data_IF_169675284094
#
_entry.id   IF_169675284094
#
_cell.length_a   1.000
_cell.length_b   1.000
_cell.length_c   1.000
_cell.angle_alpha   90.00
_cell.angle_beta   90.00
_cell.angle_gamma   90.00
#
_symmetry.space_group_name_H-M   'P 1'
#
loop_
_entity.id
_entity.type
_entity.pdbx_description
1 polymer ?
#
# COMPACT_ATOMS: atom_id res chain seq x y z
N UNK A 1 -1.71 -5.38 -5.92
CA UNK A 1 -2.53 -4.40 -6.45
C UNK A 1 -2.33 -3.48 -5.07
N UNK A 2 -2.77 -1.55 -5.53
CA UNK A 2 -2.62 -0.69 -4.39
C UNK A 2 -3.53 -0.05 -3.00
N UNK A 3 -4.90 -0.10 -2.92
CA UNK A 3 -5.50 1.02 -2.59
C UNK A 3 -7.66 0.93 -1.97
N UNK A 4 -8.49 0.58 -1.34
CA UNK A 4 -9.02 -0.73 -0.62
C UNK A 4 -10.10 -1.31 -0.41
N UNK A 5 -10.65 -2.10 1.12
CA UNK A 5 -11.49 -2.20 2.40
C UNK A 5 -12.06 -1.92 3.70
N UNK A 6 -11.98 -0.10 3.67
CA UNK A 6 -11.80 0.08 5.30
C UNK A 6 -12.10 1.36 5.22
N UNK A 7 -13.31 1.93 4.69
CA UNK A 7 -13.31 3.53 4.62
C UNK A 7 -14.39 4.17 5.25
N UNK A 8 -15.75 4.21 5.56
CA UNK A 8 -16.90 4.53 5.72
C UNK A 8 -17.00 5.04 6.74
N UNK A 9 -16.35 4.35 7.40
CA UNK A 9 -16.37 4.97 9.36
C UNK A 9 -15.41 6.26 9.73
N UNK A 10 -14.50 7.20 8.41
CA UNK A 10 -13.79 8.10 8.78
C UNK A 10 -14.64 9.12 8.18
N UNK A 11 -15.83 9.15 7.27
CA UNK A 11 -16.32 10.66 6.55
C UNK A 11 -17.83 10.98 7.59
N UNK A 12 -18.27 10.24 7.86
CA UNK A 12 -19.07 9.95 8.97
C UNK A 12 -18.83 11.16 10.37
N UNK A 13 -17.83 10.88 10.56
CA UNK A 13 -17.12 11.41 11.89
C UNK A 13 -17.35 13.43 11.84
N UNK A 14 -17.24 13.75 10.76
CA UNK A 14 -16.54 15.42 10.09
C UNK A 14 -17.51 16.09 10.52
N UNK A 15 -18.96 16.16 9.92
CA UNK A 15 -19.89 16.77 9.14
C UNK A 15 -21.01 17.26 9.48
N UNK A 16 -21.43 16.94 10.92
CA UNK A 16 -22.73 17.37 11.33
C UNK A 16 -22.90 17.95 12.81
N UNK A 17 -21.34 18.97 13.01
CA UNK A 17 -21.69 19.11 14.61
C UNK A 17 -21.59 20.83 14.38
N UNK A 18 -22.70 21.08 14.60
CA UNK A 18 -22.55 22.34 15.16
C UNK A 18 -21.74 22.53 16.32
N UNK A 19 -21.11 23.88 16.61
CA UNK A 19 -20.44 24.23 17.46
C UNK A 19 -20.88 25.22 18.74
N UNK A 20 -21.01 25.22 19.98
CA UNK A 20 -20.78 26.05 20.89
C UNK A 20 -20.66 27.52 20.12
N UNK A 21 -21.37 29.14 20.58
CA UNK A 21 -21.15 30.13 20.27
C UNK A 21 -19.59 30.52 20.83
N UNK A 22 -18.81 30.39 20.02
CA UNK A 22 -17.95 31.03 20.33
C UNK A 22 -17.31 32.12 20.56
N UNK A 23 -15.91 32.62 20.87
CA UNK A 23 -14.98 33.58 21.07
C UNK A 23 -13.94 33.45 20.21
N UNK A 24 -14.72 33.64 19.00
CA UNK A 24 -13.44 33.24 17.66
C UNK A 24 -13.00 34.39 16.68
N UNK A 25 -12.03 34.85 16.40
CA UNK A 25 -11.49 35.20 15.45
C UNK A 25 -11.96 35.34 13.91
N UNK A 26 -12.83 35.44 13.31
CA UNK A 26 -13.55 35.18 11.96
C UNK A 26 -12.29 36.73 10.91
N UNK A 27 -12.43 35.93 10.00
CA UNK A 27 -12.24 36.59 8.95
C UNK A 27 -12.93 35.77 7.10
N UNK A 28 -13.50 36.74 6.80
CA UNK A 28 -14.17 36.55 5.59
C UNK A 28 -13.48 37.35 4.64
N UNK A 29 -13.39 37.01 3.12
CA UNK A 29 -12.79 37.91 2.03
C UNK A 29 -13.90 38.62 1.68
N UNK A 30 -15.23 37.71 2.06
CA UNK A 30 -16.59 38.51 1.08
C UNK A 30 -17.96 38.38 2.45
N UNK A 31 -17.33 38.88 3.15
CA UNK A 31 -18.11 39.62 4.33
C UNK A 31 -19.73 39.60 4.31
N UNK A 32 -19.91 38.08 5.17
CA UNK A 32 -20.74 37.96 5.72
C UNK A 32 -20.59 37.24 7.55
N UNK A 33 -21.19 37.62 8.50
CA UNK A 33 -20.93 36.34 9.78
C UNK A 33 -19.47 37.13 10.46
N UNK A 34 -19.48 37.76 11.51
CA UNK A 34 -18.61 38.09 12.31
C UNK A 34 -19.15 37.96 14.11
N UNK A 35 -19.25 36.58 14.21
CA UNK A 35 -19.60 35.95 15.70
C UNK A 35 -20.31 34.84 15.86
N UNK A 36 -19.73 34.11 16.47
CA UNK A 36 -20.44 32.99 16.91
C UNK A 36 -19.66 31.37 15.70
N UNK A 37 -19.87 31.97 14.58
CA UNK A 37 -19.28 31.12 13.16
C UNK A 37 -18.95 32.28 11.96
N UNK A 38 -17.79 31.41 11.34
CA UNK A 38 -17.58 32.13 9.87
C UNK A 38 -17.88 31.56 8.77
N UNK A 39 -19.10 32.02 8.87
CA UNK A 39 -19.48 31.72 7.66
C UNK A 39 -19.32 32.60 6.42
N UNK A 40 -19.12 32.35 5.06
CA UNK A 40 -18.71 32.99 3.72
C UNK A 40 -19.42 32.68 2.58
N UNK A 41 -19.71 33.72 1.89
CA UNK A 41 -20.32 33.33 -0.09
C UNK A 41 -19.87 34.98 -0.01
N UNK A 42 -19.09 35.67 -1.53
CA UNK A 42 -20.22 35.89 -2.54
C UNK A 42 -19.74 34.32 -3.62
N UNK A 43 -18.36 33.92 -3.36
CA UNK A 43 -17.89 32.87 -3.74
C UNK A 43 -17.13 32.05 -2.73
N UNK A 44 -17.00 32.40 -1.98
CA UNK A 44 -16.92 31.92 -0.50
C UNK A 44 -15.33 31.38 -0.28
N UNK A 45 -15.04 32.26 0.36
CA UNK A 45 -13.44 32.18 1.45
C UNK A 45 -13.42 32.24 3.27
N UNK A 46 -13.54 31.67 3.94
CA UNK A 46 -14.08 31.61 5.32
C UNK A 46 -12.44 31.14 6.57
N UNK A 47 -12.50 31.91 7.27
CA UNK A 47 -11.39 31.40 8.28
C UNK A 47 -11.83 31.84 9.63
N UNK A 48 -11.70 31.04 10.82
CA UNK A 48 -11.94 30.84 12.24
C UNK A 48 -10.63 30.70 12.52
N UNK A 49 -10.49 31.77 14.02
CA UNK A 49 -9.33 31.22 14.41
C UNK A 49 -9.51 31.33 16.18
N UNK A 50 -9.86 30.19 17.35
CA UNK A 50 -10.10 30.28 18.35
C UNK A 50 -10.30 28.75 18.78
N UNK A 51 -10.70 28.68 20.13
CA UNK A 51 -11.37 27.02 21.02
C UNK A 51 -12.60 27.35 20.37
N UNK A 52 -13.55 26.03 19.65
CA UNK A 52 -14.66 25.97 19.19
C UNK A 52 -14.92 26.63 17.72
N UNK A 53 -13.40 27.81 17.17
CA UNK A 53 -14.10 27.94 16.16
C UNK A 53 -14.38 27.87 14.68
N UNK A 54 -15.87 27.96 14.13
CA UNK A 54 -16.14 27.40 12.86
C UNK A 54 -15.74 27.89 12.03
N UNK A 55 -15.49 27.60 10.83
CA UNK A 55 -15.47 27.62 9.27
C UNK A 55 -16.17 27.17 8.91
N UNK A 56 -16.95 28.46 7.74
CA UNK A 56 -17.58 27.43 6.68
C UNK A 56 -18.20 27.93 4.96
N UNK A 57 -17.29 27.46 4.32
CA UNK A 57 -17.24 28.03 2.91
C UNK A 57 -18.77 27.19 2.18
N UNK A 58 -19.93 27.85 1.71
CA UNK A 58 -20.55 27.36 1.34
C UNK A 58 -21.31 27.78 0.04
N UNK A 59 -21.80 27.15 -1.04
CA UNK A 59 -22.54 27.80 -2.18
C UNK A 59 -21.52 28.39 -2.92
N UNK A 60 -20.39 28.33 -3.34
CA UNK A 60 -19.34 28.99 -3.45
C UNK A 60 -19.03 28.09 -5.07
N UNK A 61 -18.76 29.07 -6.28
CA UNK A 61 -17.59 27.85 -6.98
C UNK A 61 -16.04 27.38 -6.35
N UNK A 62 -15.58 28.06 -5.56
CA UNK A 62 -14.65 27.98 -5.06
C UNK A 62 -14.70 27.45 -3.31
N UNK A 63 -14.87 26.84 -2.53
CA UNK A 63 -15.31 27.30 -1.36
C UNK A 63 -14.13 26.44 -0.84
N UNK A 64 -13.58 27.51 0.29
CA UNK A 64 -12.46 27.30 1.21
C UNK A 64 -12.86 27.60 2.54
N UNK A 65 -12.46 26.49 3.45
CA UNK A 65 -12.73 26.57 4.89
C UNK A 65 -11.42 26.41 5.64
N UNK A 66 -11.33 27.34 6.66
CA UNK A 66 -9.72 27.02 7.72
C UNK A 66 -10.20 27.54 8.89
N UNK A 67 -10.14 26.29 9.85
CA UNK A 67 -10.46 26.50 10.96
C UNK A 67 -9.00 26.34 12.01
N UNK A 68 -8.47 27.22 12.88
CA UNK A 68 -7.72 26.67 14.17
C UNK A 68 -7.89 26.94 15.48
N UNK A 69 -7.86 25.70 16.06
CA UNK A 69 -7.73 26.02 17.87
C UNK A 69 -8.41 24.81 17.77
N UNK A 70 -8.24 24.20 19.36
CA UNK A 70 -9.33 23.28 19.67
C UNK A 70 -10.68 23.13 19.53
N UNK A 71 -11.09 21.95 19.74
CA UNK A 71 -12.45 21.71 18.83
C UNK A 71 -13.10 22.84 17.57
N UNK A 72 -12.06 22.96 16.55
CA UNK A 72 -12.41 23.81 15.68
C UNK A 72 -13.75 22.49 14.48
N UNK A 73 -13.90 23.58 13.76
CA UNK A 73 -15.02 22.47 12.75
C UNK A 73 -14.52 23.91 11.13
N UNK A 74 -13.98 22.73 10.50
CA UNK A 74 -14.18 22.98 9.04
C UNK A 74 -14.99 22.39 7.97
N UNK A 75 -16.02 23.53 7.35
CA UNK A 75 -17.21 22.68 6.77
C UNK A 75 -16.68 23.95 4.98
N UNK A 76 -16.93 23.05 4.20
CA UNK A 76 -16.96 23.23 2.78
C UNK A 76 -18.83 22.51 1.99
N UNK A 77 -19.60 23.34 1.27
CA UNK A 77 -20.58 22.63 1.23
C UNK A 77 -21.58 23.71 -0.51
N UNK A 78 -21.61 22.13 -1.21
CA UNK A 78 -22.17 22.37 -2.62
C UNK A 78 -21.15 22.71 -3.76
N UNK A 79 -20.04 22.74 -4.35
CA UNK A 79 -19.09 23.67 -4.73
C UNK A 79 -18.76 22.87 -5.80
N UNK A 80 -17.76 23.53 -6.97
CA UNK A 80 -16.92 23.05 -7.95
C UNK A 80 -15.51 22.56 -6.87
N UNK A 81 -14.87 23.16 -6.31
CA UNK A 81 -13.45 23.21 -5.36
C UNK A 81 -13.93 23.53 -4.01
N UNK A 82 -13.46 22.22 -3.31
CA UNK A 82 -14.19 22.22 -1.85
C UNK A 82 -12.83 21.92 -1.49
N UNK A 83 -13.02 23.09 -0.12
CA UNK A 83 -11.40 22.59 0.54
C UNK A 83 -11.66 22.97 2.46
N UNK A 84 -11.51 22.10 3.15
CA UNK A 84 -11.63 22.28 4.64
C UNK A 84 -10.36 21.84 5.38
N UNK A 85 -10.03 22.66 6.11
CA UNK A 85 -8.73 22.34 7.10
C UNK A 85 -8.94 22.84 8.45
N UNK A 86 -8.94 21.84 9.49
CA UNK A 86 -9.10 22.38 10.67
C UNK A 86 -7.80 21.72 11.73
N UNK A 87 -7.24 22.40 12.68
CA UNK A 87 -6.11 22.16 12.93
C UNK A 87 -6.13 22.64 14.71
N UNK A 88 -6.10 21.55 15.84
CA UNK A 88 -6.33 20.92 16.89
C UNK A 88 -6.91 20.23 17.38
N UNK A 89 -6.58 19.81 19.07
CA UNK A 89 -7.53 18.50 19.64
C UNK A 89 -9.25 18.57 19.08
N UNK A 90 -9.78 17.59 18.94
CA UNK A 90 -10.89 17.91 18.22
C UNK A 90 -11.24 18.11 17.15
N UNK A 91 -10.24 18.83 16.61
CA UNK A 91 -10.31 19.45 14.85
C UNK A 91 -11.19 18.53 13.74
N UNK A 92 -12.23 19.01 13.45
CA UNK A 92 -12.95 18.27 12.47
C UNK A 92 -12.71 18.86 11.12
N UNK A 93 -12.22 18.19 9.80
CA UNK A 93 -12.64 18.57 8.52
C UNK A 93 -13.34 18.00 7.64
N UNK A 94 -14.46 19.19 7.08
CA UNK A 94 -15.41 18.52 6.21
C UNK A 94 -15.33 18.99 4.94
N UNK A 95 -16.12 18.13 3.64
CA UNK A 95 -16.14 19.47 2.28
C UNK A 95 -17.57 17.63 1.89
N UNK A 96 -18.12 18.50 1.35
CA UNK A 96 -19.68 17.94 0.84
C UNK A 96 -19.99 17.82 -0.51
N UNK A 97 -20.33 16.89 -1.23
CA UNK A 97 -20.14 17.15 -2.56
C UNK A 97 -19.92 17.77 -3.40
N UNK A 98 -18.53 17.95 -3.99
CA UNK A 98 -18.66 18.65 -5.49
C UNK A 98 -17.62 17.24 -6.20
N UNK A 99 -16.93 18.88 -7.00
CA UNK A 99 -16.03 18.37 -8.44
C UNK A 99 -14.69 17.62 -7.87
N UNK A 100 -14.11 18.44 -6.85
CA UNK A 100 -12.98 18.06 -6.16
C UNK A 100 -13.21 18.72 -4.82
N UNK A 101 -12.55 17.99 -3.96
CA UNK A 101 -13.10 17.78 -2.56
C UNK A 101 -12.02 17.73 -1.48
N UNK A 102 -11.14 18.54 -0.81
CA UNK A 102 -10.04 18.01 -0.13
C UNK A 102 -10.50 18.27 1.52
N UNK A 103 -10.31 17.68 2.36
CA UNK A 103 -10.06 17.72 4.07
C UNK A 103 -8.74 17.76 4.68
N UNK A 104 -8.25 18.25 5.38
CA UNK A 104 -7.51 18.55 6.20
C UNK A 104 -7.76 18.58 8.02
N UNK A 105 -7.31 17.82 8.46
CA UNK A 105 -7.12 17.51 10.02
C UNK A 105 -6.15 17.66 10.91
N UNK A 106 -5.48 18.56 11.98
CA UNK A 106 -4.25 18.29 12.61
C UNK A 106 -4.60 18.03 14.01
N UNK A 107 -4.20 17.42 14.81
CA UNK A 107 -4.14 17.29 16.39
C UNK A 107 -5.44 15.62 16.74
N UNK A 108 -5.60 15.25 17.49
CA UNK A 108 -6.90 14.56 17.59
C UNK A 108 -8.35 14.96 16.84
N UNK A 109 -8.29 14.15 16.38
CA UNK A 109 -9.94 14.28 15.07
C UNK A 109 -10.06 13.75 14.24
N UNK A 110 -11.48 14.13 13.19
CA UNK A 110 -12.05 13.34 11.89
C UNK A 110 -11.27 14.44 10.92
N UNK A 111 -11.42 13.54 9.40
CA UNK A 111 -11.37 14.40 7.95
C UNK A 111 -11.70 13.86 7.23
N UNK A 112 -12.61 14.64 6.55
CA UNK A 112 -13.86 13.85 5.68
C UNK A 112 -14.23 15.28 4.21
N UNK A 113 -13.66 13.90 2.89
CA UNK A 113 -15.00 14.93 2.08
C UNK A 113 -15.36 13.97 0.99
N UNK A 114 -16.28 14.76 0.24
CA UNK A 114 -17.18 13.74 -0.38
C UNK A 114 -17.84 14.24 -1.91
N UNK A 115 -17.93 13.09 -2.81
CA UNK A 115 -18.29 13.87 -4.43
C UNK A 115 -17.02 13.24 -5.69
N UNK A 116 -16.91 13.70 -6.55
CA UNK A 116 -16.79 12.50 -7.34
C UNK A 116 -14.86 12.91 -7.26
N UNK A 117 -14.02 14.14 -7.23
CA UNK A 117 -12.48 13.40 -6.87
C UNK A 117 -12.39 14.19 -5.47
N UNK A 118 -11.85 13.13 -4.07
CA UNK A 118 -12.21 13.37 -3.03
C UNK A 118 -10.17 13.32 -2.28
N UNK A 119 -10.04 13.88 -1.23
CA UNK A 119 -8.66 13.80 -0.50
C UNK A 119 -8.70 13.68 0.96
N UNK A 120 -8.38 13.66 2.07
CA UNK A 120 -8.59 13.62 3.33
C UNK A 120 -6.89 12.94 3.59
N UNK A 121 -6.60 14.08 4.44
CA UNK A 121 -5.88 13.89 5.69
C UNK A 121 -5.82 14.25 7.24
N UNK A 122 -5.23 13.34 7.93
CA UNK A 122 -5.18 13.20 9.60
C UNK A 122 -4.18 13.17 10.09
N UNK A 123 -3.60 14.15 11.02
CA UNK A 123 -2.66 14.26 11.28
C UNK A 123 -1.82 14.60 13.24
N UNK A 124 -1.86 13.34 14.07
CA UNK A 124 -1.59 13.41 15.22
C UNK A 124 -0.30 13.19 15.74
N UNK A 125 0.25 14.63 15.92
CA UNK A 125 1.90 14.54 16.02
C UNK A 125 2.31 14.24 17.59
N UNK A 126 2.55 13.54 18.53
CA UNK A 126 2.72 13.65 19.65
C UNK A 126 0.91 14.02 20.27
N UNK A 127 1.47 13.51 21.86
CA UNK A 127 0.27 14.01 22.63
C UNK A 127 -0.44 12.52 22.67
N UNK A 128 -1.43 12.79 23.54
CA UNK A 128 -2.66 11.09 24.03
C UNK A 128 -3.86 11.50 22.98
N UNK A 129 -4.14 10.64 21.87
CA UNK A 129 -4.88 10.84 21.18
C UNK A 129 -6.05 9.80 20.06
N UNK A 130 -6.38 10.02 19.18
CA UNK A 130 -6.77 8.73 18.05
C UNK A 130 -7.15 10.03 16.69
N UNK A 131 -7.76 9.60 15.74
CA UNK A 131 -7.37 10.02 14.33
C UNK A 131 -8.56 9.49 13.59
N UNK A 132 -9.48 9.73 12.78
CA UNK A 132 -9.67 9.32 11.64
C UNK A 132 -9.91 10.07 10.51
N UNK A 133 -9.50 9.29 8.97
CA UNK A 133 -9.22 10.21 7.65
C UNK A 133 -10.00 9.54 6.34
N UNK A 134 -10.91 10.02 5.56
CA UNK A 134 -12.15 9.26 4.55
C UNK A 134 -12.60 10.35 3.72
N UNK A 135 -12.92 9.41 2.79
CA UNK A 135 -13.40 10.40 1.31
C UNK A 135 -14.56 10.31 0.55
N UNK A 136 -15.60 9.92 0.26
CA UNK A 136 -16.10 9.29 -0.61
C UNK A 136 -16.81 9.55 -2.23
N UNK A 137 -16.26 8.66 -2.65
CA UNK A 137 -17.79 8.57 -4.37
C UNK A 137 -17.03 7.78 -5.48
N UNK A 138 -16.63 8.53 -6.56
CA UNK A 138 -16.07 8.01 -7.69
C UNK A 138 -14.63 7.58 -7.90
N UNK A 139 -13.36 7.91 -6.70
CA UNK A 139 -13.59 9.17 -5.55
C UNK A 139 -12.67 8.57 -4.53
N UNK A 140 -11.31 9.08 -4.77
CA UNK A 140 -10.25 8.35 -4.33
C UNK A 140 -10.27 9.29 -2.55
N UNK A 141 -9.27 8.59 -1.96
CA UNK A 141 -9.06 8.92 -0.59
C UNK A 141 -8.30 9.41 0.14
N UNK A 142 -7.58 8.84 1.02
CA UNK A 142 -7.11 9.45 2.22
C UNK A 142 -5.64 9.19 2.77
N UNK A 143 -4.91 9.50 4.06
CA UNK A 143 -4.32 9.82 4.50
C UNK A 143 -4.23 9.86 6.19
N UNK A 144 -3.40 9.07 7.33
CA UNK A 144 -3.58 9.16 8.67
C UNK A 144 -2.27 9.04 9.10
N UNK A 145 -1.44 9.90 10.39
CA UNK A 145 -0.43 9.65 10.71
C UNK A 145 -0.33 10.00 11.94
N UNK A 146 -0.62 8.71 12.48
CA UNK A 146 -1.24 8.82 14.05
C UNK A 146 -1.81 7.42 14.70
N UNK A 147 -2.29 7.06 15.98
CA UNK A 147 -2.19 5.90 15.96
C UNK A 147 -4.20 5.40 15.41
N UNK A 148 -4.17 4.29 14.75
CA UNK A 148 -5.99 4.90 13.55
C UNK A 148 -6.26 4.39 12.67
N UNK A 149 -6.55 5.27 11.28
CA UNK A 149 -7.37 5.22 10.31
C UNK A 149 -7.69 5.72 9.31
N UNK A 150 -6.57 5.58 8.37
CA UNK A 150 -6.54 6.13 7.19
C UNK A 150 -7.52 5.95 6.67
N UNK A 151 -8.10 6.05 4.96
CA UNK A 151 -8.62 5.24 4.68
C UNK A 151 -8.76 6.29 2.80
N UNK A 152 -9.21 5.15 1.70
CA UNK A 152 -9.05 5.27 0.16
C UNK A 152 -9.69 5.05 -0.80
N UNK A 153 -10.14 5.10 -1.71
CA UNK A 153 -11.12 4.78 -2.58
C UNK A 153 -11.15 4.52 -4.16
N UNK A 154 -9.73 4.47 -5.04
CA UNK A 154 -10.17 3.76 -6.49
C UNK A 154 -11.18 4.50 -7.10
N UNK A 155 -12.11 3.63 -7.95
CA UNK A 155 -13.55 3.79 -7.37
C UNK A 155 -14.49 2.63 -6.87
N UNK A 156 -14.94 2.70 -5.59
CA UNK A 156 -15.53 2.01 -4.34
C UNK A 156 -14.65 1.29 -3.86
N UNK A 157 -13.68 1.49 -3.07
CA UNK A 157 -12.60 1.05 -2.33
C UNK A 157 -12.20 1.54 -0.93
N UNK A 158 -11.57 1.42 0.14
CA UNK A 158 -11.77 1.55 1.48
C UNK A 158 -10.71 1.18 2.49
N UNK A 159 -9.82 2.03 2.75
CA UNK A 159 -8.96 2.21 3.97
C UNK A 159 -8.42 2.10 5.74
N UNK A 160 -8.50 1.94 6.53
CA UNK A 160 -7.80 2.32 7.59
C UNK A 160 -6.24 2.14 7.77
N UNK A 161 -5.79 2.87 8.43
CA UNK A 161 -4.46 3.03 9.46
C UNK A 161 -3.85 4.30 10.34
N UNK A 162 -2.57 3.68 10.87
CA UNK A 162 -1.54 4.42 11.26
C UNK A 162 -1.20 4.27 12.83
N UNK A 163 -0.08 4.73 13.33
CA UNK A 163 0.97 4.84 14.43
C UNK A 163 1.15 5.96 15.39
N UNK A 164 1.01 6.12 16.12
CA UNK A 164 1.32 7.31 17.54
C UNK A 164 3.15 7.37 16.64
N UNK A 165 3.59 8.79 17.44
CA UNK A 165 4.83 8.59 18.61
C UNK A 165 5.09 7.74 19.23
N UNK A 166 5.39 6.55 19.15
CA UNK A 166 4.56 5.32 20.03
C UNK A 166 4.29 3.61 19.89
N UNK A 167 3.83 2.93 19.75
CA UNK A 167 4.07 1.36 20.18
C UNK A 167 2.96 1.02 19.53
N UNK A 168 2.67 1.86 18.46
CA UNK A 168 0.98 2.12 18.05
C UNK A 168 0.69 1.29 16.84
N UNK A 169 -0.55 0.43 16.70
CA UNK A 169 -1.21 -0.19 15.24
C UNK A 169 -1.11 0.27 14.33
N UNK A 170 -0.36 -0.05 13.42
CA UNK A 170 -0.55 0.08 11.94
C UNK A 170 -1.74 -0.65 11.18
N UNK A 171 -2.77 0.03 10.69
CA UNK A 171 -3.59 -0.71 9.65
C UNK A 171 -2.86 -0.16 8.27
N UNK A 172 -3.19 -0.06 7.20
CA UNK A 172 -3.26 0.63 5.85
C UNK A 172 -4.00 -0.66 4.56
N UNK A 173 -5.48 -0.54 4.36
CA UNK A 173 -5.68 -0.98 3.06
C UNK A 173 -5.96 -0.75 1.85
N UNK A 174 -5.84 -1.90 1.06
CA UNK A 174 -5.83 -1.57 -0.70
C UNK A 174 -6.73 -2.70 -1.71
N UNK A 175 -7.21 -1.57 -2.69
CA UNK A 175 -8.08 -2.01 -3.56
C UNK A 175 -8.50 -0.88 -4.89
N UNK A 176 -8.61 -0.98 -5.66
CA UNK A 176 -9.20 -0.20 -7.03
C UNK A 176 -9.89 0.06 -7.78
N UNK A 177 -11.05 -1.09 -7.77
CA UNK A 177 -12.64 -1.78 -8.05
C UNK A 177 -13.01 -2.49 -7.02
N UNK A 178 -13.50 -2.11 -5.74
CA UNK A 178 -13.60 -2.94 -4.61
C UNK A 178 -12.43 -4.08 -4.11
N UNK A 179 -11.88 -4.28 -3.23
CA UNK A 179 -10.97 -5.43 -2.78
C UNK A 179 -10.96 -4.74 -1.20
N UNK A 180 -9.88 -5.18 -0.19
CA UNK A 180 -9.71 -5.68 1.07
C UNK A 180 -8.30 -5.60 1.48
N UNK A 181 -8.07 -5.56 2.65
CA UNK A 181 -6.08 -5.11 3.07
C UNK A 181 -6.06 -4.67 4.10
N UNK A 182 -6.69 -5.72 5.26
CA UNK A 182 -5.85 -4.82 6.63
C UNK A 182 -5.09 -4.84 7.29
N UNK A 183 -4.62 -4.12 8.18
CA UNK A 183 -3.48 -4.63 9.31
C UNK A 183 -3.41 -3.66 9.97
N UNK A 184 -2.94 -4.23 11.01
CA UNK A 184 -2.94 -4.35 12.30
C UNK A 184 -2.28 -4.76 13.52
N UNK A 185 -1.28 -3.91 14.54
CA UNK A 185 -0.38 -4.41 15.44
C UNK A 185 0.93 -3.57 16.02
N UNK A 186 1.69 -3.31 15.34
CA UNK A 186 2.79 -2.65 15.34
C UNK A 186 2.82 -1.81 14.66
N UNK A 187 3.92 -1.43 13.95
CA UNK A 187 4.47 -0.29 12.77
C UNK A 187 4.14 -1.43 10.83
N UNK A 188 3.32 -2.14 11.24
CA UNK A 188 3.44 -3.40 9.84
C UNK A 188 2.49 -2.34 8.43
N UNK A 189 2.58 -3.38 7.44
CA UNK A 189 1.59 -2.90 6.74
C UNK A 189 0.78 -3.89 5.45
N UNK A 190 -0.06 -3.64 4.65
CA UNK A 190 -0.83 -4.73 4.16
C UNK A 190 -1.19 -3.50 2.28
N UNK A 191 -1.32 -4.72 1.68
CA UNK A 191 -1.40 -3.81 -0.04
C UNK A 191 -2.51 -4.99 -0.83
N UNK A 192 -3.67 -4.32 -1.48
CA UNK A 192 -4.18 -5.00 -2.33
C UNK A 192 -5.80 -4.51 -3.49
N UNK A 193 -5.13 -3.01 -4.31
CA UNK A 193 -6.13 -2.56 -5.70
C UNK A 193 -5.96 -3.28 -7.15
N UNK A 194 -7.25 -3.94 -7.12
CA UNK A 194 -7.46 -3.66 -8.30
C UNK A 194 -9.12 -4.25 -8.75
N UNK A 195 -9.02 -5.64 -8.71
CA UNK A 195 -10.53 -6.05 -8.78
C UNK A 195 -11.12 -7.39 -8.28
N UNK A 196 -11.67 -7.28 -7.04
CA UNK A 196 -12.14 -8.24 -6.36
C UNK A 196 -11.18 -8.99 -5.31
N UNK A 197 -10.36 -8.20 -4.23
CA UNK A 197 -9.54 -8.67 -3.90
C UNK A 197 -8.82 -8.71 -2.52
N UNK A 198 -8.38 -9.40 -1.69
CA UNK A 198 -8.05 -9.26 -0.07
C UNK A 198 -6.58 -9.32 0.64
N UNK A 199 -6.07 -8.42 1.26
CA UNK A 199 -5.12 -9.03 2.61
C UNK A 199 -5.48 -8.83 4.25
N UNK A 200 -4.59 -8.79 5.15
CA UNK A 200 -4.77 -9.12 6.57
C UNK A 200 -3.61 -8.81 7.10
N UNK A 201 -2.66 -8.06 7.64
CA UNK A 201 -1.34 -7.86 8.20
C UNK A 201 -2.08 -7.45 9.82
N UNK A 202 -1.62 -8.62 10.83
CA UNK A 202 -2.37 -8.53 11.56
C UNK A 202 -1.21 -9.38 13.34
N UNK A 203 -1.25 -8.39 14.12
CA UNK A 203 -0.70 -8.23 15.42
C UNK A 203 1.12 -9.04 14.98
N UNK A 204 1.64 -7.63 14.38
CA UNK A 204 2.97 -7.68 14.33
C UNK A 204 3.34 -6.86 13.33
N UNK A 205 4.55 -6.53 13.36
CA UNK A 205 5.24 -5.43 12.23
C UNK A 205 5.87 -6.21 10.87
N UNK A 206 5.07 -6.68 10.34
CA UNK A 206 4.78 -7.71 9.12
C UNK A 206 4.50 -6.80 7.88
N UNK A 207 4.54 -7.86 6.80
CA UNK A 207 4.29 -6.86 5.16
C UNK A 207 3.84 -7.84 4.72
N UNK A 208 2.38 -7.21 4.30
CA UNK A 208 1.42 -8.57 3.64
C UNK A 208 0.83 -8.36 2.57
N UNK A 209 0.60 -9.18 1.14
CA UNK A 209 0.56 -8.25 -0.26
C UNK A 209 -0.49 -8.96 -0.94
N UNK A 210 -1.69 -8.83 -1.93
CA UNK A 210 -2.16 -9.65 -3.04
C UNK A 210 -2.06 -8.52 -4.01
N UNK A 211 -1.93 -9.46 -5.16
CA UNK A 211 -2.24 -8.84 -6.65
C UNK A 211 -2.55 -9.55 -7.88
N UNK A 212 -3.56 -9.71 -7.71
CA UNK A 212 -4.30 -9.63 -9.25
C UNK A 212 -5.95 -10.38 -8.95
N UNK A 213 -6.44 -10.35 -9.99
CA UNK A 213 -8.26 -10.79 -9.77
C UNK A 213 -8.23 -11.99 -8.80
N UNK A 214 -9.15 -11.78 -8.15
CA UNK A 214 -9.46 -12.95 -6.75
C UNK A 214 -7.98 -12.68 -6.34
N UNK A 215 -7.21 -12.50 -5.56
CA UNK A 215 -6.30 -12.47 -4.82
C UNK A 215 -6.29 -12.19 -3.21
N UNK A 216 -5.67 -13.07 -2.68
CA UNK A 216 -5.63 -12.94 -1.21
C UNK A 216 -4.50 -13.05 -0.13
N UNK A 217 -4.01 -12.40 0.82
CA UNK A 217 -2.82 -12.62 1.37
C UNK A 217 -2.96 -12.51 3.10
N UNK A 218 -2.80 -13.00 3.96
CA UNK A 218 -2.50 -12.84 5.52
C UNK A 218 -1.51 -13.16 6.31
N UNK A 219 -0.83 -12.43 7.04
CA UNK A 219 0.13 -12.57 8.49
C UNK A 219 -0.54 -12.72 9.40
N UNK A 220 -0.72 -13.25 10.25
CA UNK A 220 -1.13 -13.50 11.36
C UNK A 220 -0.61 -13.96 12.66
N UNK A 221 -0.24 -12.96 13.04
CA UNK A 221 0.96 -13.13 14.48
C UNK A 221 2.56 -12.66 13.82
N UNK A 222 3.58 -12.44 14.58
CA UNK A 222 5.02 -12.55 13.91
C UNK A 222 5.22 -11.72 13.51
N UNK A 223 6.75 -10.61 13.69
CA UNK A 223 7.31 -9.71 12.85
C UNK A 223 8.40 -10.41 12.08
N UNK A 224 8.17 -9.05 10.94
CA UNK A 224 9.35 -9.26 9.66
C UNK A 224 8.69 -9.95 8.76
N UNK A 225 7.68 -10.95 8.71
CA UNK A 225 7.05 -11.57 7.91
C UNK A 225 6.68 -11.19 6.30
N UNK A 226 7.30 -11.83 4.89
CA UNK A 226 6.59 -11.16 3.91
C UNK A 226 5.51 -12.05 3.71
N UNK A 227 4.68 -12.05 3.74
CA UNK A 227 3.59 -12.51 2.87
C UNK A 227 2.87 -12.06 1.90
N UNK A 228 3.14 -12.65 0.36
CA UNK A 228 2.39 -12.28 -1.08
C UNK A 228 1.73 -12.83 -1.79
N UNK A 229 0.79 -12.78 -1.83
CA UNK A 229 -0.06 -13.31 -2.83
C UNK A 229 -0.21 -12.35 -4.26
N UNK A 230 1.34 -12.40 -4.90
CA UNK A 230 1.47 -11.63 -6.16
C UNK A 230 2.47 -12.41 -7.09
N UNK A 231 1.76 -11.94 -8.56
CA UNK A 231 2.52 -12.40 -9.69
C UNK A 231 2.19 -11.15 -10.46
N UNK A 232 2.71 -11.39 -11.71
CA UNK A 232 2.06 -10.47 -13.20
C UNK A 232 0.44 -9.87 -13.07
N UNK A 233 0.16 -8.74 -12.73
CA UNK A 233 -1.03 -7.90 -12.70
C UNK A 233 -1.81 -7.51 -14.12
N UNK A 234 -2.69 -7.81 -14.70
CA UNK A 234 -3.63 -8.65 -13.72
C UNK A 234 -3.95 -10.02 -13.74
N UNK A 235 -2.97 -10.77 -14.50
CA UNK A 235 -2.88 -12.20 -14.94
C UNK A 235 -2.56 -13.16 -13.66
N UNK A 236 -2.38 -12.49 -12.35
CA UNK A 236 -2.66 -13.59 -11.06
C UNK A 236 -3.98 -13.15 -10.99
N UNK A 237 -4.33 -14.74 -11.12
CA UNK A 237 -6.09 -14.90 -10.54
C UNK A 237 -5.87 -16.42 -9.47
N UNK A 238 -7.00 -15.88 -8.96
CA UNK A 238 -7.33 -17.25 -7.52
C UNK A 238 -5.72 -17.31 -6.74
N UNK A 239 -5.27 -16.16 -6.04
CA UNK A 239 -4.05 -17.04 -5.79
C UNK A 239 -4.15 -16.79 -4.13
N UNK A 240 -3.61 -16.76 -3.30
CA UNK A 240 -3.64 -16.98 -1.34
C UNK A 240 -2.54 -17.41 -1.07
N UNK A 241 -1.93 -16.11 -0.46
CA UNK A 241 -0.38 -16.81 0.54
C UNK A 241 -0.95 -16.44 1.86
N UNK A 242 -0.64 -17.18 2.97
CA UNK A 242 -0.84 -16.79 4.53
C UNK A 242 0.45 -17.14 5.36
N UNK A 243 0.79 -16.68 6.70
CA UNK A 243 1.87 -16.50 7.40
C UNK A 243 1.14 -17.04 8.65
N UNK A 244 1.04 -18.55 9.04
CA UNK A 244 0.35 -18.09 10.62
C UNK A 244 1.85 -18.49 11.64
N UNK A 245 1.84 -17.57 13.16
CA UNK A 245 2.79 -18.43 14.09
C UNK A 245 4.03 -18.49 13.64
N UNK A 246 4.29 -17.77 13.14
CA UNK A 246 5.96 -17.33 12.53
C UNK A 246 6.34 -16.31 12.47
N UNK A 247 7.63 -16.23 12.69
CA UNK A 247 8.87 -15.16 12.56
C UNK A 247 9.59 -14.76 11.21
N UNK A 248 10.02 -13.72 10.28
CA UNK A 248 10.86 -13.51 9.52
C UNK A 248 10.54 -14.71 8.48
N UNK A 249 9.08 -15.20 7.82
CA UNK A 249 9.03 -16.09 6.77
C UNK A 249 8.49 -15.06 6.04
N UNK A 250 8.56 -15.86 4.68
CA UNK A 250 8.95 -15.34 3.01
C UNK A 250 7.97 -16.15 2.81
N UNK A 251 6.32 -15.57 2.18
CA UNK A 251 5.47 -16.45 1.68
C UNK A 251 4.86 -16.30 0.51
N UNK A 252 5.31 -16.69 -0.84
CA UNK A 252 4.90 -16.08 -2.09
C UNK A 252 3.73 -16.71 -2.80
N UNK A 253 2.36 -16.93 -2.79
CA UNK A 253 1.55 -17.50 -3.64
C UNK A 253 1.83 -17.16 -5.17
N UNK A 254 2.56 -17.51 -6.13
CA UNK A 254 3.30 -17.36 -7.14
C UNK A 254 1.80 -17.24 -8.21
N UNK A 255 2.16 -17.64 -9.56
CA UNK A 255 1.16 -17.05 -11.05
C UNK A 255 0.11 -17.91 -10.75
N UNK A 256 -0.86 -17.45 -10.61
CA UNK A 256 -2.07 -18.46 -10.56
C UNK A 256 -2.84 -17.98 -12.27
N UNK A 257 -3.88 -19.24 -12.56
CA UNK A 257 -4.61 -19.38 -11.62
C UNK A 257 -4.63 -20.67 -10.50
N UNK A 258 -5.15 -20.63 -9.17
CA UNK A 258 -5.00 -21.25 -8.14
C UNK A 258 -4.06 -21.49 -7.54
N UNK A 259 -2.88 -20.58 -7.47
CA UNK A 259 -1.45 -20.48 -6.20
C UNK A 259 -1.97 -20.49 -5.00
N UNK A 260 -1.92 -21.35 -4.26
CA UNK A 260 -1.58 -21.43 -2.50
C UNK A 260 -0.37 -21.49 -2.38
N UNK A 261 0.05 -20.65 -1.38
CA UNK A 261 1.29 -20.36 -0.40
C UNK A 261 1.02 -20.50 0.98
N UNK A 262 1.40 -21.60 2.02
CA UNK A 262 1.17 -21.24 3.54
C UNK A 262 2.43 -21.82 4.56
N UNK A 263 2.83 -20.35 5.39
CA UNK A 263 3.58 -20.88 6.34
C UNK A 263 2.87 -20.95 7.51
N UNK A 264 2.51 -22.32 8.38
CA UNK A 264 2.33 -22.44 9.87
C UNK A 264 3.00 -23.39 10.80
N UNK A 265 3.77 -22.63 12.01
CA UNK A 265 4.91 -22.60 12.93
C UNK A 265 5.99 -22.55 12.27
N UNK A 266 6.30 -22.30 10.98
CA UNK A 266 7.86 -21.86 10.65
C UNK A 266 8.12 -20.63 11.34
N UNK A 267 9.93 -20.73 10.78
CA UNK A 267 10.36 -19.59 11.52
C UNK A 267 11.47 -19.07 10.12
N UNK A 268 12.16 -17.87 9.55
CA UNK A 268 13.15 -17.74 8.66
C UNK A 268 13.24 -18.91 7.52
N UNK A 269 11.68 -19.06 7.21
CA UNK A 269 11.41 -20.16 6.36
C UNK A 269 10.95 -19.68 4.66
N UNK A 270 11.18 -19.69 3.55
CA UNK A 270 10.68 -19.35 2.54
C UNK A 270 10.13 -20.63 1.64
N UNK A 271 9.20 -20.54 1.56
CA UNK A 271 7.40 -21.06 1.09
C UNK A 271 7.25 -20.09 -0.24
N UNK A 272 7.61 -20.81 -0.96
CA UNK A 272 6.79 -20.40 -3.05
C UNK A 272 6.05 -21.47 -3.46
N UNK A 273 5.08 -20.72 -4.62
CA UNK A 273 4.10 -21.21 -5.29
C UNK A 273 4.10 -20.79 -6.76
N UNK A 274 5.09 -20.87 -7.09
CA UNK A 274 5.08 -19.87 -8.75
C UNK A 274 3.87 -20.44 -9.93
N UNK A 275 3.49 -21.67 -9.84
CA UNK A 275 2.44 -22.61 -10.48
C UNK A 275 0.95 -22.88 -9.84
N UNK A 276 0.27 -23.00 -10.74
CA UNK A 276 -0.95 -23.80 -10.09
C UNK A 276 -0.73 -25.05 -9.11
N UNK A 277 -1.45 -24.85 -7.99
CA UNK A 277 -1.21 -25.49 -6.98
C UNK A 277 -1.44 -25.16 -5.77
N UNK A 278 -0.60 -26.00 -4.25
CA UNK A 278 -0.27 -25.84 -2.90
C UNK A 278 1.12 -25.73 -2.41
N UNK A 279 1.57 -25.02 -1.89
CA UNK A 279 3.07 -25.31 -1.26
C UNK A 279 2.67 -24.68 0.39
N UNK A 280 2.41 -25.32 1.34
CA UNK A 280 2.40 -25.73 3.00
C UNK A 280 3.46 -26.16 3.48
N UNK A 281 4.41 -25.35 4.42
CA UNK A 281 5.49 -25.69 5.24
C UNK A 281 6.86 -26.41 4.10
N UNK A 282 6.81 -26.08 2.66
CA UNK A 282 7.35 -27.34 1.59
C UNK A 282 6.54 -28.51 1.55
N UNK A 283 5.65 -28.61 1.40
CA UNK A 283 4.67 -29.72 0.99
C UNK A 283 3.82 -28.91 -0.33
N UNK A 284 4.30 -29.42 -1.16
CA UNK A 284 3.62 -29.06 -2.57
C UNK A 284 3.05 -30.18 -2.68
N UNK A 285 1.61 -30.01 -3.35
CA UNK A 285 1.05 -30.53 -3.93
C UNK A 285 -0.01 -29.87 -5.15
N UNK A 286 -0.45 -30.78 -6.44
CA UNK A 286 -0.75 -30.25 -7.52
C UNK A 286 0.06 -29.37 -8.59
N UNK A 287 0.13 -30.03 -9.58
CA UNK A 287 1.02 -29.81 -10.96
C UNK A 287 0.73 -30.85 -12.06
N UNK A 288 1.14 -30.32 -13.39
CA UNK A 288 1.20 -31.62 -14.25
C UNK A 288 2.17 -32.77 -14.07
N UNK A 289 2.99 -32.45 -13.17
CA UNK A 289 4.06 -33.51 -12.61
C UNK A 289 3.38 -34.86 -11.95
N UNK A 290 2.71 -34.71 -11.37
CA UNK A 290 1.98 -35.24 -10.68
C UNK A 290 1.57 -36.45 -10.80
N UNK A 291 1.08 -36.77 -12.53
CA UNK A 291 0.87 -37.73 -13.50
C UNK A 291 1.69 -38.66 -13.38
N UNK A 292 2.52 -39.30 -12.27
CA UNK A 292 3.90 -40.24 -12.19
C UNK A 292 3.51 -41.02 -13.56
N UNK A 293 4.36 -41.25 -14.50
CA UNK A 293 3.89 -42.32 -15.72
C UNK A 293 4.23 -43.55 -14.72
N UNK A 294 3.56 -44.18 -14.92
CA UNK A 294 3.69 -45.75 -13.94
C UNK A 294 4.16 -46.53 -15.35
N UNK A 295 5.25 -46.51 -15.61
CA UNK A 295 5.71 -47.25 -17.07
C UNK A 295 6.08 -48.06 -16.76
N UNK A 296 5.31 -49.52 -16.58
CA UNK A 296 5.65 -50.56 -16.29
C UNK A 296 6.53 -51.13 -16.89
N UNK A 297 7.90 -51.36 -16.36
CA UNK A 297 9.24 -52.19 -16.69
C UNK A 297 9.01 -53.06 -18.20
N UNK A 298 9.47 -53.17 -19.16
CA UNK A 298 9.45 -54.16 -20.29
C UNK A 298 10.33 -54.50 -19.56
N UNK A 299 9.63 -55.56 -19.93
CA UNK A 299 10.14 -57.46 -19.68
C UNK A 299 11.35 -57.55 -20.60
N UNK A 300 12.56 -58.22 -19.90
CA UNK A 300 14.12 -58.10 -21.00
C UNK A 300 13.39 -59.19 -21.72
N UNK A 301 13.76 -58.94 -22.97
CA UNK A 301 13.56 -60.03 -23.58
C UNK A 301 14.43 -61.38 -23.41
N UNK A 302 14.29 -62.14 -23.55
CA UNK A 302 15.28 -63.64 -23.54
C UNK A 302 16.43 -63.72 -24.21
N UNK A 303 17.70 -64.16 -23.95
CA UNK A 303 18.50 -64.47 -25.30
C UNK A 303 18.59 -65.79 -25.65
N UNK A 304 17.55 -66.16 -27.09
CA UNK A 304 17.79 -67.55 -27.33
C UNK A 304 18.72 -67.87 -28.60
N UNK A 305 19.41 -68.41 -28.42
CA UNK A 305 20.71 -68.99 -29.54
C UNK A 305 19.98 -68.91 -31.34
N UNK A 306 21.22 -68.92 -31.76
CA UNK A 306 21.38 -69.04 -33.36
C UNK A 306 22.69 -69.31 -33.80
N UNK A 307 23.44 -70.42 -33.59
CA UNK A 307 24.64 -70.94 -34.31
C UNK A 307 24.39 -71.11 -35.89
N UNK A 308 25.00 -70.79 -37.19
CA UNK A 308 26.28 -71.15 -36.96
C UNK A 308 27.22 -70.83 -38.34
N UNK A 309 28.76 -70.89 -37.96
CA UNK A 309 29.99 -70.43 -39.65
C UNK A 309 29.64 -70.54 -40.73
N UNK A 310 30.77 -69.70 -41.48
CA UNK A 310 31.62 -70.20 -42.33
C UNK A 310 31.94 -69.48 -43.77
N UNK A 311 32.87 -68.12 -43.91
CA UNK A 311 33.66 -67.94 -44.98
C UNK A 311 33.06 -67.30 -45.80
N UNK A 312 33.55 -65.97 -46.96
CA UNK A 312 35.20 -65.97 -47.04
C UNK A 312 35.50 -64.76 -47.98
N UNK A 313 36.32 -64.59 -47.96
CA UNK A 313 36.95 -62.65 -48.22
C UNK A 313 37.49 -62.43 -49.35
N UNK A 314 37.30 -60.90 -49.25
CA UNK A 314 37.77 -60.21 -50.71
C UNK A 314 38.14 -58.86 -50.06
N UNK A 315 39.48 -58.54 -50.56
CA UNK A 315 40.22 -57.27 -50.26
C UNK A 315 39.17 -56.13 -50.77
N UNK A 316 39.57 -54.74 -50.84
CA UNK A 316 40.82 -53.48 -51.30
C UNK A 316 40.50 -52.24 -50.38
N UNK A 317 41.48 -52.33 -50.12
CA UNK A 317 42.20 -51.13 -50.44
C UNK A 317 41.54 -49.58 -49.80
N UNK A 318 42.50 -48.24 -48.84
CA UNK A 318 42.54 -47.17 -49.56
C UNK A 318 41.17 -46.19 -48.77
N UNK A 319 41.37 -44.60 -48.16
CA UNK A 319 42.50 -43.79 -47.79
C UNK A 319 42.55 -43.06 -46.50
N UNK A 320 43.28 -42.39 -46.33
CA UNK A 320 43.30 -41.29 -45.15
C UNK A 320 41.98 -40.15 -45.15
N UNK A 321 41.90 -39.77 -44.29
CA UNK A 321 42.89 -38.76 -43.49
C UNK A 321 43.01 -38.65 -41.85
N UNK A 322 43.68 -37.47 -41.39
CA UNK A 322 44.40 -37.45 -40.38
C UNK A 322 44.55 -36.15 -39.86
N UNK A 323 43.56 -35.31 -38.92
CA UNK A 323 43.89 -33.93 -38.68
C UNK A 323 43.25 -34.00 -37.56
N UNK A 324 43.77 -33.67 -36.04
CA UNK A 324 44.25 -32.33 -35.65
C UNK A 324 43.87 -30.64 -35.66
N UNK A 325 44.09 -30.22 -34.77
CA UNK A 325 44.08 -29.12 -34.84
C UNK A 325 43.70 -27.51 -34.56
N UNK A 326 43.63 -27.64 -32.64
CA UNK A 326 43.67 -26.09 -32.01
C UNK A 326 41.92 -25.71 -31.31
N UNK A 327 41.85 -24.76 -30.79
CA UNK A 327 42.40 -23.54 -30.44
C UNK A 327 42.13 -23.45 -28.73
N UNK A 328 43.26 -22.54 -28.19
CA UNK A 328 43.00 -22.11 -27.03
C UNK A 328 42.84 -21.28 -27.14
N UNK A 329 41.74 -20.14 -26.06
CA UNK A 329 41.65 -18.34 -26.02
C UNK A 329 41.39 -18.46 -24.96
N UNK A 330 42.52 -16.97 -24.19
CA UNK A 330 42.29 -16.37 -23.40
C UNK A 330 42.02 -15.11 -23.33
N UNK A 331 41.84 -14.64 -21.77
CA UNK A 331 41.21 -13.11 -21.83
C UNK A 331 42.16 -12.49 -22.05
N UNK A 332 41.78 -11.10 -21.98
CA UNK A 332 42.46 -10.02 -21.16
C UNK A 332 41.72 -9.18 -20.75
N UNK A 333 41.73 -9.17 -19.55
CA UNK A 333 40.97 -7.43 -18.58
C UNK A 333 41.80 -6.23 -18.75
N UNK A 334 41.59 -4.75 -19.49
CA UNK A 334 42.29 -3.73 -19.25
C UNK A 334 41.51 -2.61 -18.75
N UNK A 335 41.80 -1.88 -17.82
CA UNK A 335 41.30 -1.23 -16.73
C UNK A 335 41.30 0.45 -16.99
N UNK A 336 40.95 1.23 -15.57
CA UNK A 336 41.17 2.74 -15.26
C UNK A 336 40.95 3.55 -15.72
N UNK A 337 40.97 5.00 -15.30
CA UNK A 337 40.19 6.24 -15.75
C UNK A 337 39.17 6.88 -14.60
N UNK A 338 39.70 6.98 -13.32
CA UNK A 338 40.15 7.89 -12.34
C UNK A 338 39.80 9.57 -12.90
N UNK A 339 38.98 10.33 -11.68
CA UNK A 339 38.65 11.16 -11.79
C UNK A 339 38.60 12.17 -10.24
N UNK A 340 39.12 12.85 -9.91
CA UNK A 340 39.26 13.35 -8.50
C UNK A 340 39.79 14.89 -8.22
N UNK A 341 38.81 15.21 -7.73
CA UNK A 341 38.53 16.60 -7.23
C UNK A 341 37.90 16.81 -6.01
N UNK A 342 38.15 17.04 -4.47
CA UNK A 342 38.55 18.11 -3.72
C UNK A 342 38.08 19.71 -3.45
N UNK A 343 38.12 19.26 -2.40
CA UNK A 343 37.56 20.72 -1.43
C UNK A 343 35.98 20.89 -1.31
N UNK A 344 35.12 21.95 -1.09
CA UNK A 344 35.53 22.36 0.45
C UNK A 344 35.22 23.62 0.75
N UNK A 345 34.75 24.09 1.40
CA UNK A 345 34.70 25.67 2.31
C UNK A 345 33.35 25.91 2.93
N UNK A 346 34.01 26.09 4.01
CA UNK A 346 32.92 26.57 5.53
C UNK A 346 32.80 27.94 5.51
N UNK A 347 31.88 28.68 5.97
CA UNK A 347 31.12 29.78 5.97
C UNK A 347 30.82 30.16 7.28
N UNK A 348 31.81 30.73 7.85
CA UNK A 348 31.43 31.05 9.16
C UNK A 348 31.73 32.68 9.34
N UNK A 349 30.41 33.14 9.92
CA UNK A 349 31.21 34.85 9.95
C UNK A 349 29.92 35.84 9.13
N UNK A 350 29.59 36.81 9.45
CA UNK A 350 29.75 37.48 10.87
C UNK A 350 28.83 38.54 11.78
N UNK A 351 28.60 39.05 12.74
CA UNK A 351 27.96 40.05 13.61
C UNK A 351 27.40 41.11 12.79
N UNK A 352 26.49 41.38 13.31
CA UNK A 352 25.83 43.21 13.78
C UNK A 352 24.40 43.24 13.89
N UNK A 353 23.72 43.52 15.15
CA UNK A 353 24.19 44.58 15.91
C UNK A 353 23.72 46.12 16.17
N UNK A 354 23.28 46.65 16.97
CA UNK A 354 22.76 47.73 16.89
C UNK A 354 21.35 48.06 15.40
N UNK A 355 20.63 48.24 16.33
CA UNK A 355 20.04 50.07 17.21
C UNK A 355 18.83 49.72 18.25
N UNK A 356 19.02 50.28 19.07
CA UNK A 356 17.50 50.89 19.67
C UNK A 356 17.02 51.76 19.30
N UNK A 357 15.52 52.21 19.08
CA UNK A 357 14.62 52.73 19.87
C UNK A 357 13.35 52.10 20.13
#
# INVERSE_FOLDING_TARGET
MLLGALVSGALAVSSLGEAPTANANCFSAFGIGNGGGCTSNLTSFAIGIGTNATADAGNGFFSTAIAFGNNTVSATTLSFFSFAVAAGDGARASTLPGLLNIAWQQGAGSSAAMGALNFAIGVLMGGGGSQSTGVAGVGNIALQIGPGTMTNIGSLNLTVAGASGGNGSKNTTAGGFGNLALNIGDAGTAWTQGFLSSTTNFLGDSIVKAQGILTAAGNLLGNGNLVTSAGPYPNTTLSLAFNFFGDGNTVTAGWGPFAIAGAISQNLSTITRSLPGININGLTSGGAAAVDSSKKPAAASDAGAVTTTSAKARSTNTTASRGTGHKRSVTPSAPSGSGKKTAGSARTGNSGKKSSN
#
